data_IF_485523566417
#
_entry.id   IF_485523566417
#
_cell.length_a   1.000
_cell.length_b   1.000
_cell.length_c   1.000
_cell.angle_alpha   90.00
_cell.angle_beta   90.00
_cell.angle_gamma   90.00
#
_symmetry.space_group_name_H-M   'P 1'
#
loop_
_entity.id
_entity.type
_entity.pdbx_description
1 polymer ?
#
# COMPACT_ATOMS: atom_id res chain seq x y z
N UNK A 1 16.37 8.09 -0.97
CA UNK A 1 16.91 7.80 0.30
C UNK A 1 16.30 8.70 1.23
N UNK A 2 16.96 10.17 1.36
CA UNK A 2 16.87 11.22 2.45
C UNK A 2 15.35 11.08 2.60
N UNK A 3 14.41 11.56 1.61
CA UNK A 3 13.24 11.55 2.61
C UNK A 3 12.47 10.45 2.86
N UNK A 4 13.02 9.26 2.34
CA UNK A 4 12.38 8.05 3.24
C UNK A 4 12.74 8.09 4.42
N UNK A 5 14.05 7.85 4.74
CA UNK A 5 14.28 7.90 6.03
C UNK A 5 13.77 8.83 6.93
N UNK A 6 13.72 10.35 6.33
CA UNK A 6 12.92 11.63 7.06
C UNK A 6 11.37 11.05 7.58
N UNK A 7 10.77 10.00 6.17
CA UNK A 7 9.14 9.81 6.64
C UNK A 7 9.07 8.68 7.48
N UNK A 8 10.25 7.82 8.17
CA UNK A 8 10.47 6.85 9.54
C UNK A 8 10.07 7.89 10.76
N UNK A 9 10.41 8.75 10.46
CA UNK A 9 10.33 10.08 11.85
C UNK A 9 8.75 9.86 11.85
N UNK A 10 7.83 9.81 11.56
CA UNK A 10 6.54 9.61 11.43
C UNK A 10 6.08 8.02 11.35
N UNK A 11 6.76 7.50 10.65
CA UNK A 11 6.14 6.22 10.35
C UNK A 11 7.38 5.01 10.26
N UNK A 12 7.07 4.62 11.76
CA UNK A 12 8.26 3.98 12.10
C UNK A 12 8.88 3.86 14.02
N UNK A 13 8.84 5.85 13.89
CA UNK A 13 9.47 5.86 15.15
C UNK A 13 8.04 7.00 15.81
N UNK A 14 6.95 8.20 15.16
CA UNK A 14 6.24 8.75 16.14
C UNK A 14 5.09 7.60 16.23
N UNK A 15 5.12 6.85 15.40
CA UNK A 15 3.75 5.80 15.58
C UNK A 15 4.32 4.54 14.66
N UNK A 16 5.06 3.14 15.39
CA UNK A 16 5.35 2.15 15.15
C UNK A 16 4.34 1.11 15.33
N UNK A 17 4.81 -0.20 14.39
CA UNK A 17 3.94 -1.63 15.01
C UNK A 17 4.26 -2.01 15.80
N UNK A 18 2.44 -2.75 16.34
CA UNK A 18 2.53 -3.68 17.49
C UNK A 18 3.51 -4.67 17.44
N UNK A 19 3.66 -5.20 16.17
CA UNK A 19 4.47 -6.61 15.72
C UNK A 19 4.77 -6.58 14.78
N UNK A 20 5.99 -7.63 14.03
CA UNK A 20 6.49 -7.49 12.42
C UNK A 20 5.64 -8.41 11.49
N UNK A 21 4.48 -8.50 11.65
CA UNK A 21 3.68 -8.77 10.71
C UNK A 21 3.33 -7.63 10.13
N UNK A 22 3.02 -6.52 10.69
CA UNK A 22 3.18 -4.94 9.99
C UNK A 22 4.15 -4.26 9.61
N UNK A 23 5.27 -4.71 9.85
CA UNK A 23 6.58 -4.05 9.30
C UNK A 23 6.60 -3.50 7.68
N UNK A 24 5.45 -3.80 7.05
CA UNK A 24 5.47 -3.48 5.82
C UNK A 24 4.71 -2.08 5.63
N UNK A 25 3.92 -1.81 6.95
CA UNK A 25 3.45 -0.28 7.02
C UNK A 25 4.42 0.60 7.09
N UNK A 26 5.23 0.58 7.93
CA UNK A 26 6.57 1.52 7.55
C UNK A 26 7.36 2.00 6.53
N UNK A 27 7.50 0.57 5.86
CA UNK A 27 7.96 0.73 4.32
C UNK A 27 7.02 1.51 2.96
N UNK A 28 6.14 1.01 3.62
CA UNK A 28 5.15 1.86 2.54
C UNK A 28 5.26 3.10 2.88
N UNK A 29 4.50 3.14 3.77
CA UNK A 29 4.33 4.94 4.22
C UNK A 29 5.47 5.94 3.84
N UNK A 30 6.63 5.12 4.02
CA UNK A 30 8.05 5.91 4.08
C UNK A 30 7.94 6.06 2.74
N UNK A 31 8.21 5.31 1.56
CA UNK A 31 8.52 5.24 0.17
C UNK A 31 7.17 6.28 -0.35
N UNK A 32 5.71 6.34 0.16
CA UNK A 32 4.81 7.27 -0.30
C UNK A 32 4.86 8.77 -0.23
N UNK A 33 5.33 8.93 1.06
CA UNK A 33 5.32 10.48 1.81
C UNK A 33 7.01 10.39 1.21
N UNK A 34 7.42 10.13 1.11
CA UNK A 34 9.09 10.24 -0.03
C UNK A 34 9.03 10.46 -1.65
N UNK A 35 7.67 10.12 -1.79
CA UNK A 35 7.41 10.29 -3.55
C UNK A 35 6.68 11.95 -3.31
N UNK A 36 5.90 11.85 -2.62
CA UNK A 36 4.91 13.29 -2.33
C UNK A 36 5.88 14.28 -2.33
N UNK A 37 7.33 14.07 -1.48
CA UNK A 37 8.04 14.93 -0.84
C UNK A 37 9.19 15.22 -2.44
N UNK A 38 9.28 14.36 -3.23
CA UNK A 38 10.25 14.44 -4.39
C UNK A 38 9.88 14.85 -5.35
N UNK A 39 8.11 14.19 -5.90
CA UNK A 39 7.63 15.28 -7.34
C UNK A 39 8.01 16.10 -7.37
N UNK A 40 7.57 16.93 -6.55
CA UNK A 40 7.27 18.51 -6.85
C UNK A 40 8.54 19.31 -6.93
N UNK A 41 9.22 18.46 -6.32
CA UNK A 41 11.03 19.10 -6.95
C UNK A 41 11.66 18.75 -7.88
N UNK A 42 10.97 17.63 -8.53
CA UNK A 42 11.55 17.19 -9.83
C UNK A 42 10.51 17.14 -10.57
N UNK A 43 9.67 18.10 -11.13
CA UNK A 43 8.47 18.22 -12.02
C UNK A 43 8.93 17.53 -13.54
N UNK A 44 9.99 17.83 -14.30
CA UNK A 44 10.51 17.11 -15.84
C UNK A 44 10.75 15.13 -15.33
N UNK A 45 10.63 15.08 -14.22
CA UNK A 45 10.45 13.47 -14.33
C UNK A 45 8.87 12.82 -14.37
N UNK A 46 9.17 11.80 -14.98
CA UNK A 46 7.70 10.94 -15.30
C UNK A 46 7.83 10.17 -13.82
N UNK A 47 6.82 10.51 -12.95
CA UNK A 47 7.17 9.58 -11.93
C UNK A 47 5.83 8.71 -11.75
N UNK A 48 4.76 9.07 -12.64
CA UNK A 48 3.90 7.76 -12.39
C UNK A 48 4.24 6.82 -13.16
N UNK A 49 4.93 7.21 -14.37
CA UNK A 49 6.06 5.89 -15.55
C UNK A 49 6.71 5.40 -14.46
N UNK A 50 7.91 5.64 -13.39
CA UNK A 50 8.75 5.62 -12.81
C UNK A 50 8.05 4.42 -11.90
N UNK A 51 6.77 4.94 -11.32
CA UNK A 51 6.25 4.38 -10.35
C UNK A 51 6.06 2.60 -10.90
N UNK A 52 5.18 2.60 -11.93
CA UNK A 52 5.15 1.55 -12.99
C UNK A 52 6.07 0.85 -13.52
N UNK A 53 7.32 1.26 -13.47
CA UNK A 53 8.57 0.48 -14.13
C UNK A 53 9.10 -0.06 -12.90
N UNK A 54 8.92 0.42 -11.75
CA UNK A 54 10.30 0.41 -10.78
C UNK A 54 9.45 -0.84 -9.91
N UNK A 55 8.00 -0.77 -9.61
CA UNK A 55 7.44 -1.97 -8.97
C UNK A 55 6.54 -2.60 -9.64
N UNK A 56 6.03 -2.35 -10.62
CA UNK A 56 4.88 -3.11 -11.03
C UNK A 56 5.38 -4.89 -11.32
N UNK A 57 6.77 -4.77 -12.37
CA UNK A 57 7.62 -5.79 -12.20
C UNK A 57 8.11 -6.64 -11.41
N UNK A 58 8.44 -6.13 -10.22
CA UNK A 58 8.90 -7.11 -9.89
C UNK A 58 8.22 -7.65 -8.40
N UNK A 59 7.01 -6.44 -7.81
CA UNK A 59 5.66 -7.83 -7.52
C UNK A 59 5.13 -8.54 -8.22
N UNK A 60 5.30 -8.32 -9.75
CA UNK A 60 4.62 -9.66 -10.37
C UNK A 60 5.24 -10.51 -10.83
N UNK A 61 6.96 -10.22 -10.40
CA UNK A 61 7.39 -11.73 -10.84
C UNK A 61 7.33 -12.44 -9.99
N UNK A 62 7.19 -11.99 -8.45
CA UNK A 62 7.14 -13.04 -6.79
C UNK A 62 5.65 -13.03 -6.85
N UNK A 63 4.71 -12.32 -6.74
CA UNK A 63 3.29 -12.81 -6.76
C UNK A 63 2.40 -13.74 -7.57
N UNK A 64 2.56 -13.99 -8.91
CA UNK A 64 2.87 -14.92 -9.77
C UNK A 64 3.01 -16.90 -9.48
N UNK A 65 4.14 -16.40 -8.08
CA UNK A 65 4.41 -18.12 -8.08
C UNK A 65 3.86 -18.23 -6.90
N UNK A 66 3.90 -19.88 -6.61
CA UNK A 66 3.32 -20.80 -5.84
C UNK A 66 3.71 -20.58 -4.59
N UNK A 67 4.93 -19.65 -4.69
CA UNK A 67 5.81 -19.45 -2.87
C UNK A 67 5.28 -17.86 -2.62
N UNK A 68 4.06 -17.52 -3.46
CA UNK A 68 4.43 -15.79 -3.28
C UNK A 68 3.56 -16.05 -1.86
N UNK A 69 3.88 -15.00 -0.83
CA UNK A 69 3.28 -14.80 0.36
C UNK A 69 2.45 -13.63 0.37
N UNK A 70 1.40 -12.77 1.37
CA UNK A 70 0.37 -12.30 1.89
C UNK A 70 1.44 -10.72 2.01
N UNK A 71 1.00 -9.62 1.47
CA UNK A 71 1.20 -8.00 1.96
C UNK A 71 1.56 -8.57 3.77
N UNK A 72 0.88 -9.47 4.45
CA UNK A 72 0.79 -8.63 5.97
C UNK A 72 1.11 -10.70 6.06
N UNK A 73 2.50 -10.27 6.36
CA UNK A 73 2.66 -11.75 6.71
C UNK A 73 3.09 -12.00 8.24
N UNK A 74 3.03 -13.50 8.26
CA UNK A 74 3.02 -14.14 9.84
C UNK A 74 4.55 -14.29 10.38
N UNK A 75 4.82 -13.82 11.47
CA UNK A 75 6.40 -14.12 11.81
C UNK A 75 6.29 -14.28 13.48
N UNK A 76 6.66 -15.59 13.29
CA UNK A 76 6.10 -16.26 14.93
C UNK A 76 7.92 -15.84 15.60
N UNK A 77 8.82 -15.84 14.81
CA UNK A 77 9.95 -16.08 15.24
C UNK A 77 10.84 -14.56 14.78
N UNK A 78 11.70 -13.50 15.87
CA UNK A 78 12.00 -12.73 15.69
C UNK A 78 13.56 -12.66 14.75
N UNK A 79 14.05 -14.07 14.63
CA UNK A 79 15.13 -14.30 14.01
C UNK A 79 14.62 -14.90 12.22
N UNK A 80 13.89 -14.90 11.70
CA UNK A 80 13.56 -14.89 10.90
C UNK A 80 12.84 -13.63 10.04
N UNK A 81 12.61 -12.52 11.17
CA UNK A 81 12.32 -11.16 10.52
C UNK A 81 13.01 -10.57 9.38
N UNK A 82 14.70 -11.03 8.82
CA UNK A 82 14.82 -10.93 8.32
C UNK A 82 14.14 -11.23 6.67
N UNK A 83 13.69 -12.45 6.32
CA UNK A 83 13.17 -12.82 5.15
C UNK A 83 11.91 -12.68 5.16
N UNK A 84 11.35 -11.18 5.62
CA UNK A 84 10.15 -10.99 5.34
C UNK A 84 10.12 -9.21 4.54
N UNK A 85 11.50 -8.96 4.47
CA UNK A 85 11.68 -7.97 3.59
C UNK A 85 12.38 -8.42 1.84
N UNK A 86 11.27 -7.89 1.09
CA UNK A 86 11.24 -8.94 -0.30
C UNK A 86 10.57 -8.25 -1.00
N UNK A 87 10.38 -8.19 -2.12
CA UNK A 87 9.92 -7.64 -3.73
C UNK A 87 7.64 -7.52 -2.75
N UNK A 88 7.16 -8.54 -1.94
CA UNK A 88 6.14 -8.14 -1.22
C UNK A 88 5.92 -7.11 -0.53
N UNK A 89 7.25 -6.66 0.37
CA UNK A 89 7.18 -5.80 1.04
C UNK A 89 7.31 -3.99 -0.06
N UNK A 90 8.36 -4.48 -0.73
CA UNK A 90 9.09 -2.98 -0.88
C UNK A 90 8.59 -2.72 -2.28
N UNK A 91 7.95 -3.67 -3.54
CA UNK A 91 6.80 -3.68 -4.26
C UNK A 91 5.52 -3.74 -4.43
N UNK A 92 5.19 -4.99 -4.09
CA UNK A 92 3.61 -4.70 -3.87
C UNK A 92 2.73 -4.00 -3.16
N UNK A 93 3.48 -3.69 -1.93
CA UNK A 93 2.85 -2.65 -0.79
C UNK A 93 2.36 -1.51 -1.66
N UNK A 94 3.59 -0.68 -1.83
CA UNK A 94 3.16 0.60 -2.66
C UNK A 94 2.57 0.69 -3.48
N UNK A 95 2.23 -0.52 -5.00
CA UNK A 95 0.92 -0.32 -5.40
C UNK A 95 -0.33 -0.61 -4.94
N UNK A 96 -0.48 -1.38 -3.74
CA UNK A 96 -1.54 -1.89 -2.61
C UNK A 96 -2.38 -0.23 -2.28
N UNK A 97 -1.11 0.11 -1.50
CA UNK A 97 -1.18 1.50 -0.73
C UNK A 97 -1.89 2.44 -1.83
N UNK A 98 -1.66 2.71 -3.14
CA UNK A 98 -1.86 3.38 -4.04
C UNK A 98 -3.17 3.23 -4.85
N UNK A 99 -3.46 1.90 -4.62
CA UNK A 99 -5.11 1.54 -5.09
C UNK A 99 -5.62 2.28 -4.03
N UNK A 100 -5.27 1.72 -2.68
CA UNK A 100 -6.18 2.51 -1.55
C UNK A 100 -6.55 3.89 -1.47
N UNK A 101 -5.27 4.73 -1.87
CA UNK A 101 -5.85 6.05 -1.99
C UNK A 101 -6.67 6.26 -3.38
N UNK A 102 -6.49 5.39 -4.31
CA UNK A 102 -7.28 5.97 -5.21
C UNK A 102 -8.88 5.68 -5.35
N UNK A 103 -9.07 4.53 -4.16
CA UNK A 103 -10.47 4.48 -3.84
C UNK A 103 -10.77 5.03 -3.22
N UNK A 104 -10.15 5.68 -1.96
CA UNK A 104 -10.96 6.45 -0.68
C UNK A 104 -10.86 8.12 -1.15
N UNK A 105 -10.12 8.35 -2.33
CA UNK A 105 -9.62 9.92 -2.52
C UNK A 105 -8.56 10.37 -1.53
N UNK A 106 -7.38 10.88 -1.91
CA UNK A 106 -6.29 11.92 -1.27
C UNK A 106 -6.87 12.37 -0.16
N UNK A 107 -7.72 13.34 -0.32
CA UNK A 107 -8.43 14.31 0.90
C UNK A 107 -8.85 13.02 2.04
N UNK A 108 -9.79 12.63 1.56
CA UNK A 108 -10.52 11.36 2.80
C UNK A 108 -9.16 10.47 3.70
N UNK A 109 -8.29 10.40 2.54
CA UNK A 109 -7.08 8.95 2.90
C UNK A 109 -5.92 10.36 3.86
N UNK A 110 -5.96 11.20 3.68
CA UNK A 110 -4.86 12.73 4.36
C UNK A 110 -5.80 12.83 5.86
N UNK A 111 -7.12 12.57 5.90
CA UNK A 111 -7.75 12.94 7.10
C UNK A 111 -7.72 11.70 7.81
N UNK A 112 -7.58 10.40 7.44
CA UNK A 112 -7.91 9.25 8.26
C UNK A 112 -6.34 9.20 8.89
N UNK A 113 -5.46 9.67 7.64
CA UNK A 113 -3.69 9.17 8.20
C UNK A 113 -3.83 10.43 9.59
N UNK A 114 -4.02 11.49 9.48
CA UNK A 114 -3.95 12.63 10.89
C UNK A 114 -4.78 11.72 11.88
N UNK A 115 -5.82 11.36 12.29
CA UNK A 115 -6.11 10.81 12.42
C UNK A 115 -5.80 9.70 13.68
N UNK A 116 -5.11 8.70 12.49
CA UNK A 116 -4.10 7.52 13.12
C UNK A 116 -2.92 8.28 13.63
N UNK A 117 -2.14 8.91 12.84
CA UNK A 117 -1.28 9.72 13.95
C UNK A 117 -1.02 10.21 15.34
N UNK A 118 -2.53 10.90 15.35
CA UNK A 118 -3.00 11.66 16.52
C UNK A 118 -3.53 10.16 17.43
N UNK A 119 -4.15 9.30 17.24
CA UNK A 119 -4.61 8.49 17.95
C UNK A 119 -3.86 7.23 18.55
N UNK A 120 -2.94 7.13 17.68
CA UNK A 120 -1.33 6.35 18.13
C UNK A 120 -0.03 7.06 18.68
N UNK A 121 0.02 8.10 18.59
CA UNK A 121 1.20 8.54 18.84
C UNK A 121 2.03 8.64 19.86
N UNK A 122 3.04 8.02 20.08
CA UNK A 122 4.35 7.62 20.70
C UNK A 122 3.57 6.18 21.24
N UNK A 123 2.86 5.50 20.32
CA UNK A 123 2.56 4.03 20.74
C UNK A 123 2.72 3.48 19.82
N UNK A 124 2.09 2.03 19.34
CA UNK A 124 2.25 0.76 18.94
C UNK A 124 0.60 0.74 18.08
N UNK A 125 0.51 0.55 16.77
CA UNK A 125 -0.73 0.18 15.85
C UNK A 125 -0.37 -1.09 14.80
N UNK A 126 -1.61 -1.38 14.55
CA UNK A 126 -1.78 -2.41 13.76
C UNK A 126 -2.15 -2.20 12.45
N UNK A 127 -2.13 -2.46 11.31
CA UNK A 127 -3.06 -2.02 10.13
C UNK A 127 -4.57 -2.26 10.19
N UNK A 128 -4.90 -3.31 10.61
CA UNK A 128 -6.40 -3.46 11.12
C UNK A 128 -6.96 -2.06 11.65
N UNK A 129 -6.10 -1.96 12.84
CA UNK A 129 -6.27 -0.05 13.57
C UNK A 129 -6.15 0.90 12.29
N UNK A 130 -5.57 0.92 11.42
CA UNK A 130 -5.34 1.94 11.01
C UNK A 130 -6.46 1.75 9.85
N UNK A 131 -6.48 0.57 9.12
CA UNK A 131 -8.13 0.23 8.13
C UNK A 131 -9.50 0.99 9.29
N UNK A 132 -9.34 0.62 10.24
CA UNK A 132 -11.07 0.91 10.74
C UNK A 132 -10.93 2.50 11.29
N UNK A 133 -9.59 3.25 11.27
CA UNK A 133 -9.40 5.13 11.03
C UNK A 133 -9.94 5.44 9.63
N UNK A 134 -9.37 4.24 8.59
CA UNK A 134 -9.87 4.74 7.15
C UNK A 134 -11.31 4.34 6.86
N UNK A 135 -11.46 3.62 7.37
CA UNK A 135 -12.75 3.14 6.99
C UNK A 135 -14.10 4.23 6.95
N UNK A 136 -14.01 5.08 8.34
CA UNK A 136 -14.26 6.24 8.67
C UNK A 136 -15.00 7.62 7.72
N UNK A 137 -14.36 7.49 6.75
CA UNK A 137 -14.21 8.51 6.01
C UNK A 137 -14.09 8.59 4.49
N UNK A 138 -14.81 6.86 3.99
CA UNK A 138 -14.91 6.52 3.29
C UNK A 138 -16.46 5.68 3.14
N UNK A 139 -17.58 5.05 1.83
CA UNK A 139 -18.45 4.63 1.95
C UNK A 139 -18.45 3.39 1.78
N UNK A 140 -17.19 2.97 1.30
CA UNK A 140 -16.13 1.61 1.05
C UNK A 140 -16.22 0.86 2.17
N UNK A 141 -16.00 -0.66 2.18
CA UNK A 141 -15.47 -1.57 3.06
C UNK A 141 -14.27 -1.97 2.93
N UNK A 142 -13.30 -1.13 3.59
CA UNK A 142 -11.82 -1.03 3.79
C UNK A 142 -11.38 -2.67 4.07
N UNK A 143 -12.31 -2.90 5.41
CA UNK A 143 -12.10 -3.99 5.95
C UNK A 143 -11.74 -5.28 4.89
N UNK A 144 -13.23 -5.40 4.34
CA UNK A 144 -13.07 -6.19 3.33
C UNK A 144 -12.19 -6.54 1.70
N UNK A 145 -11.96 -5.02 1.66
CA UNK A 145 -10.87 -4.92 0.70
C UNK A 145 -9.56 -5.16 1.03
N UNK A 146 -9.15 -4.61 2.44
CA UNK A 146 -7.72 -4.91 3.07
C UNK A 146 -7.54 -6.79 3.11
N UNK A 147 -8.51 -7.62 3.29
CA UNK A 147 -8.79 -9.05 3.47
C UNK A 147 -8.20 -9.53 2.29
N UNK A 148 -8.63 -9.36 1.11
CA UNK A 148 -8.30 -9.31 -0.01
C UNK A 148 -7.39 -8.80 -0.62
N UNK A 149 -6.50 -8.06 -0.35
CA UNK A 149 -5.30 -7.35 -1.09
C UNK A 149 -3.99 -7.36 -0.27
N UNK A 150 -4.48 -7.12 1.34
CA UNK A 150 -3.38 -7.48 2.17
C UNK A 150 -2.92 -8.35 2.82
N UNK A 151 -4.23 -9.22 3.34
CA UNK A 151 -3.82 -10.75 3.96
C UNK A 151 -3.90 -12.09 3.09
N UNK A 152 -4.98 -11.93 1.69
CA UNK A 152 -4.05 -12.97 0.81
C UNK A 152 -3.16 -12.58 -0.18
N UNK A 153 -2.76 -14.32 -0.20
CA UNK A 153 -1.71 -14.02 -1.25
C UNK A 153 -1.60 -14.18 -2.46
N UNK A 154 -0.94 -13.76 -3.79
CA UNK A 154 -1.09 -13.84 -4.91
C UNK A 154 -1.77 -12.74 -5.82
N UNK A 155 -2.13 -13.13 -6.94
CA UNK A 155 -2.64 -11.66 -7.81
C UNK A 155 -4.57 -12.26 -7.71
N UNK A 156 -5.26 -11.05 -7.96
CA UNK A 156 -6.89 -11.49 -8.63
C UNK A 156 -6.99 -11.60 -9.56
N UNK A 157 -7.74 -12.59 -9.85
CA UNK A 157 -8.54 -12.92 -11.39
C UNK A 157 -9.42 -12.12 -11.44
N UNK A 158 -9.12 -11.71 -12.98
CA UNK A 158 -9.85 -10.25 -13.23
C UNK A 158 -10.49 -10.68 -14.61
N UNK A 159 -11.66 -11.51 -14.32
CA UNK A 159 -12.27 -11.32 -15.64
C UNK A 159 -13.36 -10.09 -16.32
N UNK A 160 -13.53 -10.26 -17.94
CA UNK A 160 -14.41 -9.09 -18.36
C UNK A 160 -14.77 -9.86 -19.35
N UNK A 161 -16.18 -9.53 -19.86
CA UNK A 161 -17.15 -9.53 -21.03
C UNK A 161 -17.07 -8.60 -21.71
N UNK A 162 -16.53 -8.46 -22.91
CA UNK A 162 -17.00 -7.69 -24.11
C UNK A 162 -18.25 -7.67 -24.99
N UNK A 163 -18.78 -6.90 -25.02
CA UNK A 163 -19.97 -7.03 -25.44
C UNK A 163 -20.10 -6.32 -26.81
N UNK A 164 -20.26 -6.59 -27.86
CA UNK A 164 -20.01 -5.71 -29.07
C UNK A 164 -21.38 -5.39 -29.60
N UNK A 165 -21.49 -3.72 -29.05
CA UNK A 165 -23.10 -2.91 -29.92
C UNK A 165 -22.96 -2.33 -30.80
N UNK A 166 -23.05 -3.58 -32.27
CA UNK A 166 -23.26 -2.56 -33.41
C UNK A 166 -24.27 -1.58 -34.01
N UNK A 167 -23.76 -0.33 -34.05
CA UNK A 167 -24.73 1.33 -33.95
C UNK A 167 -25.28 1.26 -35.62
N UNK A 168 -26.33 0.60 -36.24
CA UNK A 168 -26.56 0.86 -37.60
C UNK A 168 -27.04 2.23 -37.62
N UNK A 169 -26.71 3.00 -37.42
CA UNK A 169 -27.59 4.35 -37.67
C UNK A 169 -26.60 5.90 -36.98
N UNK A 170 -25.55 5.69 -38.31
CA UNK A 170 -25.14 7.35 -38.62
C UNK A 170 -25.96 7.73 -39.81
N UNK A 171 -27.21 8.06 -39.81
CA UNK A 171 -27.29 9.37 -40.32
C UNK A 171 -27.29 10.68 -40.38
#
# INVERSE_FOLDING_TARGET
>A
LIAHETSHMWFGDFVTMEWFNDVWTKEVFANYYASQIIEPLFPEVNHSLNFMLDYIPAAYSEDRTAGANPVKQQLENMRDAGLMYGNIIYDKSPVILEMLIKKMGKESFQKGIREYLKTYAYGNATWEGLIGILDKYTNDDLAAWSRVWVNEKGMPEICGVISAVSYTHLR
#
